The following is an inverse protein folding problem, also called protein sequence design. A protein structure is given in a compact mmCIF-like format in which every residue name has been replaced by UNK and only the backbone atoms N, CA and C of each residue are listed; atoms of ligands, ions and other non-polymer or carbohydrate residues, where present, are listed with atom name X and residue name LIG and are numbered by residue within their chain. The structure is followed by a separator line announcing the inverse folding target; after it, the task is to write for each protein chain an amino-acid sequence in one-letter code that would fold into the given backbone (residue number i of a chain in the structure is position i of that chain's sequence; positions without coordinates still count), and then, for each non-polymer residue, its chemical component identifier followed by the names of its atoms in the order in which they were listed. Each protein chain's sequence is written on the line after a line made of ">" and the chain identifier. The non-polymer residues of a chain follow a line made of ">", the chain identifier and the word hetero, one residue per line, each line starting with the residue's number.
data_IF_458217877223
#
_entry.id   IF_458217877223
#
_cell.length_a   1.000
_cell.length_b   1.000
_cell.length_c   1.000
_cell.angle_alpha   90.00
_cell.angle_beta   90.00
_cell.angle_gamma   90.00
#
_symmetry.space_group_name_H-M   'P 1'
#
loop_
_entity.id
_entity.type
_entity.pdbx_description
1 polymer ?
#
# COMPACT_ATOMS: atom_id res chain seq x y z
N UNK A 1 12.82 -0.18 5.19
CA UNK A 1 12.20 0.70 5.75
C UNK A 1 12.16 2.61 5.83
N UNK A 2 12.99 2.70 5.73
CA UNK A 2 13.30 4.33 5.07
C UNK A 2 12.66 5.54 4.13
N UNK A 3 12.31 4.12 2.88
CA UNK A 3 11.79 4.67 2.00
C UNK A 3 10.33 4.77 2.28
N UNK A 4 9.85 4.18 3.33
CA UNK A 4 7.96 4.29 3.51
C UNK A 4 8.37 5.64 4.97
N UNK A 5 8.94 5.44 5.42
CA UNK A 5 9.14 6.91 5.97
C UNK A 5 9.26 8.37 5.19
N UNK A 6 10.16 7.89 4.29
CA UNK A 6 9.84 8.91 3.56
C UNK A 6 8.46 9.26 2.59
N UNK A 7 7.88 8.53 2.22
CA UNK A 7 6.50 8.68 2.13
C UNK A 7 5.59 8.76 2.80
N UNK A 8 5.67 8.38 4.03
CA UNK A 8 4.92 9.38 5.36
C UNK A 8 4.98 10.74 5.37
N UNK A 9 6.15 11.21 5.42
CA UNK A 9 6.72 12.70 4.94
C UNK A 9 5.70 13.27 3.95
N UNK A 10 5.90 12.91 2.55
CA UNK A 10 5.37 12.90 1.52
C UNK A 10 4.09 13.72 1.45
N UNK A 11 3.42 12.14 2.43
CA UNK A 11 1.95 11.88 2.66
C UNK A 11 1.55 13.45 3.42
N UNK A 12 2.63 13.47 4.71
CA UNK A 12 1.87 14.98 5.36
C UNK A 12 2.13 16.07 4.77
N UNK A 13 3.19 16.70 3.99
CA UNK A 13 3.06 17.68 3.22
C UNK A 13 2.97 17.61 1.77
N UNK A 14 1.87 16.58 1.34
CA UNK A 14 1.48 16.63 -0.45
C UNK A 14 -0.33 16.66 0.17
N UNK A 15 -0.48 15.55 0.94
CA UNK A 15 -1.67 16.01 1.40
C UNK A 15 -2.71 17.21 2.58
N UNK A 16 -1.03 17.53 3.02
CA UNK A 16 -2.12 18.53 4.51
C UNK A 16 -2.73 18.65 5.04
N UNK A 17 -2.32 17.44 5.66
CA UNK A 17 -2.99 16.83 6.73
C UNK A 17 -5.03 16.53 6.57
N UNK A 18 -5.28 16.58 5.10
CA UNK A 18 -6.33 15.48 4.48
C UNK A 18 -5.85 14.01 4.38
N UNK A 19 -6.79 13.51 3.62
CA UNK A 19 -7.50 11.97 3.37
C UNK A 19 -6.39 11.53 2.66
N UNK A 20 -5.88 12.17 1.36
CA UNK A 20 -5.37 11.29 0.21
C UNK A 20 -3.77 12.12 0.09
N UNK A 21 -2.92 12.08 -0.98
CA UNK A 21 -1.92 12.88 -1.27
C UNK A 21 -2.42 13.77 -2.06
N UNK A 22 -3.34 13.98 -2.79
CA UNK A 22 -4.60 14.32 -3.65
C UNK A 22 -5.06 15.45 -2.52
N UNK A 23 -5.10 15.40 -1.39
CA UNK A 23 -5.76 16.35 -0.47
C UNK A 23 -7.13 15.93 -0.25
N UNK A 24 -8.20 16.53 -0.66
CA UNK A 24 -9.56 15.88 0.23
C UNK A 24 -10.02 14.64 -1.11
N UNK A 25 -9.01 14.52 -2.26
CA UNK A 25 -10.08 13.63 -3.23
C UNK A 25 -8.19 12.39 -3.62
N UNK A 26 -8.36 11.38 -4.33
CA UNK A 26 -7.52 10.66 -4.86
C UNK A 26 -6.84 11.28 -5.90
N UNK A 27 -5.28 11.79 -5.48
CA UNK A 27 -4.79 12.38 -6.50
C UNK A 27 -3.51 11.47 -7.37
N UNK A 28 -2.63 11.65 -7.86
CA UNK A 28 -2.13 10.72 -8.49
C UNK A 28 -1.01 10.32 -7.92
N UNK A 29 -0.36 10.34 -6.78
CA UNK A 29 0.54 9.57 -6.05
C UNK A 29 -0.37 8.66 -5.36
N UNK A 30 -1.46 9.11 -4.88
CA UNK A 30 -2.58 7.98 -5.03
C UNK A 30 -2.77 6.90 -5.62
N UNK A 31 -3.12 7.60 -6.75
CA UNK A 31 -3.36 6.12 -7.95
C UNK A 31 -1.83 5.04 -7.99
N UNK A 32 -0.65 5.54 -7.87
CA UNK A 32 0.74 4.72 -7.93
C UNK A 32 0.38 3.90 -6.92
N UNK A 33 0.94 4.99 -5.62
CA UNK A 33 0.97 3.96 -4.54
C UNK A 33 -0.26 2.78 -4.21
N UNK A 34 -1.32 3.46 -4.90
CA UNK A 34 -2.24 2.23 -3.90
C UNK A 34 -2.66 1.15 -5.66
N UNK A 35 -1.99 1.20 -6.34
CA UNK A 35 -1.97 0.08 -7.39
C UNK A 35 -0.50 -0.67 -6.33
N UNK A 36 0.09 -0.47 -5.68
CA UNK A 36 1.33 -1.62 -5.41
C UNK A 36 0.40 -2.20 -3.76
N UNK A 37 -0.82 -1.66 -3.00
CA UNK A 37 -1.54 -1.89 -2.01
C UNK A 37 -1.80 -3.40 -1.63
N UNK A 38 -2.18 -4.13 -2.88
CA UNK A 38 -2.28 -5.59 -2.99
C UNK A 38 -0.69 -6.65 -2.54
N UNK A 39 0.59 -5.91 -3.08
CA UNK A 39 1.26 -6.21 -3.32
C UNK A 39 2.18 -5.91 -1.53
N UNK A 40 2.15 -4.81 -1.13
CA UNK A 40 2.52 -4.23 0.27
C UNK A 40 1.79 -5.63 1.09
N UNK A 41 0.07 -5.70 1.10
CA UNK A 41 -0.56 -6.70 1.99
C UNK A 41 0.53 -8.14 2.11
N UNK A 42 -0.03 -8.40 0.88
CA UNK A 42 0.68 -9.93 0.63
C UNK A 42 2.31 -10.29 1.00
N UNK A 43 2.91 -8.73 1.18
CA UNK A 43 4.18 -9.26 1.60
C UNK A 43 4.68 -9.23 2.86
N UNK A 44 3.75 -8.54 3.52
CA UNK A 44 3.22 -7.94 5.16
C UNK A 44 2.52 -9.60 5.79
N UNK A 45 2.04 -10.31 4.69
CA UNK A 45 1.07 -11.72 5.11
C UNK A 45 2.34 -12.86 5.00
N UNK A 46 3.42 -12.93 3.94
CA UNK A 46 4.02 -13.37 3.67
C UNK A 46 5.52 -13.57 4.67
N UNK A 47 5.94 -12.06 5.14
CA UNK A 47 7.23 -12.50 5.98
C UNK A 47 6.72 -11.96 7.49
N UNK A 48 5.48 -11.87 7.72
CA UNK A 48 4.71 -11.17 8.88
C UNK A 48 5.93 -10.08 9.55
N UNK A 49 6.34 -9.19 8.39
CA UNK A 49 7.01 -7.68 8.84
C UNK A 49 5.44 -7.01 8.40
N UNK A 50 5.36 -5.64 9.64
CA UNK A 50 4.48 -4.47 9.20
C UNK A 50 4.56 -3.61 8.23
N UNK A 51 4.40 -3.66 7.11
CA UNK A 51 5.22 -2.34 6.19
C UNK A 51 4.08 -0.99 6.67
N UNK A 52 3.14 -0.98 6.79
CA UNK A 52 2.41 0.19 7.10
C UNK A 52 2.11 -0.03 8.75
N UNK A 53 2.59 0.82 9.36
CA UNK A 53 2.29 0.57 10.40
C UNK A 53 1.43 1.61 11.63
N UNK A 54 0.61 1.56 12.06
CA UNK A 54 0.42 2.97 12.99
C UNK A 54 0.65 4.10 13.89
N UNK A 55 2.02 2.88 14.22
CA UNK A 55 2.53 3.90 14.97
C UNK A 55 4.24 4.47 14.24
N UNK A 56 4.61 3.94 13.81
CA UNK A 56 5.80 4.14 12.70
C UNK A 56 5.43 5.34 11.64
N UNK A 57 3.99 5.04 10.80
CA UNK A 57 3.53 5.42 9.51
C UNK A 57 2.05 5.84 10.07
N UNK A 58 1.25 6.61 10.80
CA UNK A 58 0.32 6.70 11.36
C UNK A 58 -0.98 7.09 9.44
N UNK A 59 -0.13 8.25 9.24
CA UNK A 59 -0.45 8.44 7.88
C UNK A 59 -0.93 8.03 6.84
N UNK A 60 0.01 7.39 6.24
CA UNK A 60 0.07 6.35 5.34
C UNK A 60 -1.03 4.58 6.24
N UNK A 61 -0.90 4.38 7.24
CA UNK A 61 -2.21 3.49 7.77
C UNK A 61 -3.26 3.85 7.50
N UNK A 62 -3.49 4.83 7.90
CA UNK A 62 -4.79 5.70 7.78
C UNK A 62 -5.17 5.65 6.00
N UNK A 63 -4.26 5.99 5.78
CA UNK A 63 -4.41 6.26 4.22
C UNK A 63 -4.81 5.41 3.58
N UNK A 64 -3.87 3.99 3.59
CA UNK A 64 -4.44 2.37 3.38
C UNK A 64 -5.48 1.67 3.37
N UNK A 65 -6.32 2.31 4.52
CA UNK A 65 -7.64 1.98 4.93
C UNK A 65 -8.77 2.97 4.01
N UNK A 66 -8.51 3.92 3.90
CA UNK A 66 -9.47 5.13 3.22
C UNK A 66 -9.30 4.43 1.62
N UNK A 67 -8.44 4.30 0.99
CA UNK A 67 -7.95 4.28 -0.05
C UNK A 67 -8.87 3.16 -0.81
N UNK A 68 -8.51 2.01 0.10
CA UNK A 68 -8.68 0.82 0.18
C UNK A 68 -10.32 0.71 -0.12
N UNK A 69 -10.64 1.63 0.77
CA UNK A 69 -12.39 1.60 1.05
C UNK A 69 -13.42 2.34 0.23
N UNK A 70 -12.37 3.40 -0.75
CA UNK A 70 -12.52 4.02 -1.37
C UNK A 70 -13.84 3.60 -2.68
N UNK A 71 -14.87 3.97 -3.51
CA UNK A 71 -15.62 3.19 -4.14
C UNK A 71 -15.03 3.04 -5.23
N UNK A 72 -14.35 4.12 -5.81
CA UNK A 72 -13.50 4.01 -7.32
C UNK A 72 -12.31 2.61 -6.95
N UNK A 73 -11.90 2.04 -5.55
CA UNK A 73 -10.67 1.64 -5.73
C UNK A 73 -10.95 -0.03 -5.17
N UNK A 74 -12.54 -0.71 -4.38
CA UNK A 74 -12.86 -1.02 -2.91
C UNK A 74 -12.77 -2.56 -4.21
N UNK A 75 -12.95 -2.66 -5.80
CA UNK A 75 -13.68 -3.71 -6.20
C UNK A 75 -12.23 -3.86 -7.12
N UNK A 76 -11.36 -3.26 -7.52
CA UNK A 76 -9.75 -2.91 -8.29
C UNK A 76 -8.89 -3.54 -7.97
N UNK A 77 -8.52 -3.66 -6.41
CA UNK A 77 -7.38 -4.24 -5.42
C UNK A 77 -7.71 -5.36 -5.29
N UNK A 78 -6.82 -6.56 -5.77
CA UNK A 78 -6.96 -8.14 -5.80
C UNK A 78 -6.79 -8.18 -4.18
N UNK A 79 -7.43 -9.55 -4.01
CA UNK A 79 -7.45 -10.14 -2.83
C UNK A 79 -6.47 -10.44 -2.48
N UNK A 80 -5.90 -10.21 -1.05
CA UNK A 80 -4.28 -10.50 -0.57
C UNK A 80 -3.76 -11.81 -0.84
N UNK A 81 -5.02 -12.83 -1.02
CA UNK A 81 -4.45 -14.45 -1.06
C UNK A 81 -3.87 -14.42 -2.30
N UNK A 82 -4.65 -14.35 -3.43
CA UNK A 82 -4.58 -14.19 -4.79
C UNK A 82 -2.97 -13.73 -5.31
N UNK A 83 -3.02 -12.38 -4.62
CA UNK A 83 -1.84 -11.79 -4.86
C UNK A 83 -0.44 -12.93 -3.75
N UNK A 84 -0.75 -13.42 -2.85
CA UNK A 84 0.21 -14.28 -2.06
C UNK A 84 0.44 -15.56 -2.85
N UNK A 85 -0.37 -16.36 -3.66
CA UNK A 85 -0.37 -16.92 -4.42
C UNK A 85 0.85 -16.62 -5.88
N UNK A 86 0.36 -15.60 -6.57
CA UNK A 86 1.14 -15.06 -7.37
C UNK A 86 2.70 -15.00 -7.32
N UNK A 87 2.57 -14.48 -6.30
CA UNK A 87 4.21 -13.76 -5.45
C UNK A 87 4.79 -15.08 -4.68
N UNK A 88 4.09 -16.37 -4.72
CA UNK A 88 4.64 -18.03 -4.91
C UNK A 88 5.34 -18.15 -6.20
N UNK A 89 4.23 -17.95 -6.77
CA UNK A 89 4.91 -18.78 -8.37
C UNK A 89 5.91 -18.43 -8.38
N UNK A 90 6.03 -16.62 -8.70
CA UNK A 90 7.42 -16.10 -9.01
C UNK A 90 8.53 -16.45 -8.02
N UNK A 91 8.34 -16.68 -7.10
CA UNK A 91 9.40 -16.81 -6.35
C UNK A 91 9.99 -18.30 -6.72
N UNK A 92 9.11 -19.45 -6.82
CA UNK A 92 9.36 -21.02 -7.25
C UNK A 92 9.85 -20.57 -8.67
N UNK A 93 9.74 -19.78 -9.66
CA UNK A 93 10.12 -19.43 -10.97
C UNK A 93 11.99 -18.65 -10.93
N UNK A 94 12.08 -18.09 -9.71
CA UNK A 94 13.34 -17.72 -9.63
C UNK A 94 13.91 -18.41 -8.75
N UNK A 95 14.02 -19.55 -8.04
CA UNK A 95 14.60 -20.44 -7.58
C UNK A 95 14.57 -21.42 -8.56
N UNK A 96 14.14 -21.64 -9.18
CA UNK A 96 14.39 -22.29 -10.62
C UNK A 96 15.25 -22.61 -11.90
N UNK A 97 15.88 -20.69 -11.97
CA UNK A 97 16.97 -19.98 -12.65
C UNK A 97 18.36 -19.97 -11.74
#
# INVERSE_FOLDING_TARGET
>A
MEGIMLLEDAFAKCGKGKDYFGGDTIGYLDVILGGFLGWLRATEKMTNLKILNATKTPGLFGWAHRFGSNAAVKDVIPETEKVVELAKTFAAIARAQ
#
